data_IF_848337527110
#
_entry.id   IF_848337527110
#
_cell.length_a   1.000
_cell.length_b   1.000
_cell.length_c   1.000
_cell.angle_alpha   90.00
_cell.angle_beta   90.00
_cell.angle_gamma   90.00
#
_symmetry.space_group_name_H-M   'P 1'
#
loop_
_entity.id
_entity.type
_entity.pdbx_description
1 polymer ?
#
# COMPACT_ATOMS: atom_id res chain seq x y z
N UNK A 1 -18.17 35.25 48.04
CA UNK A 1 -17.12 33.90 48.53
C UNK A 1 -18.01 32.73 47.53
N UNK A 2 -16.72 32.89 46.50
CA UNK A 2 -17.30 31.64 45.34
C UNK A 2 -16.63 30.26 45.41
N UNK A 3 -17.14 29.59 46.02
CA UNK A 3 -16.63 28.28 45.57
C UNK A 3 -16.78 27.21 44.32
N UNK A 4 -15.33 27.66 43.66
CA UNK A 4 -15.60 26.96 42.49
C UNK A 4 -15.30 25.52 42.50
N UNK A 5 -15.92 24.24 41.77
CA UNK A 5 -15.79 22.87 42.54
C UNK A 5 -15.24 22.27 41.33
N UNK A 6 -13.23 22.30 41.23
CA UNK A 6 -12.90 21.68 39.80
C UNK A 6 -13.85 19.89 39.73
N UNK A 7 -13.55 19.16 38.65
CA UNK A 7 -13.72 18.16 38.60
C UNK A 7 -12.45 17.54 38.52
N UNK A 8 -12.24 16.03 38.47
CA UNK A 8 -10.90 14.90 38.37
C UNK A 8 -10.58 14.36 37.21
N UNK A 9 -9.48 13.89 36.85
CA UNK A 9 -9.08 13.33 35.74
C UNK A 9 -9.30 12.39 35.64
N UNK A 10 -10.38 11.76 34.88
CA UNK A 10 -10.87 10.06 34.79
C UNK A 10 -9.80 9.76 33.70
N UNK A 11 -8.67 8.62 34.38
CA UNK A 11 -7.71 8.17 33.37
C UNK A 11 -8.58 7.59 31.68
N UNK A 12 -8.40 8.18 30.98
CA UNK A 12 -8.59 7.11 29.54
C UNK A 12 -8.42 5.77 29.31
N UNK A 13 -8.91 4.85 29.11
CA UNK A 13 -8.51 3.77 28.67
C UNK A 13 -7.46 3.61 27.23
N UNK A 14 -6.28 3.05 27.92
CA UNK A 14 -5.36 3.35 26.62
C UNK A 14 -5.82 2.51 25.35
N UNK A 15 -5.84 3.55 24.30
CA UNK A 15 -5.85 3.04 22.68
C UNK A 15 -4.77 2.08 22.79
N UNK A 16 -5.31 1.07 22.04
CA UNK A 16 -4.29 0.29 21.62
C UNK A 16 -2.97 1.03 20.57
N UNK A 17 -2.15 1.04 21.62
CA UNK A 17 -0.85 1.70 21.10
C UNK A 17 -0.20 0.14 20.04
N UNK A 18 -0.16 0.79 18.55
CA UNK A 18 0.35 0.15 17.77
C UNK A 18 1.79 0.04 18.14
N UNK A 19 2.41 -0.94 18.63
CA UNK A 19 3.06 -1.49 19.18
C UNK A 19 4.50 -1.81 18.06
N UNK A 20 5.43 -0.46 17.94
CA UNK A 20 6.25 -0.84 17.07
C UNK A 20 7.44 -1.47 17.67
N UNK A 21 7.63 -2.71 17.36
CA UNK A 21 8.19 -3.66 17.49
C UNK A 21 9.60 -3.45 16.33
N UNK A 22 10.19 -3.30 16.84
CA UNK A 22 11.63 -2.39 15.36
C UNK A 22 11.26 -2.86 13.95
N UNK A 23 11.01 -1.85 12.93
CA UNK A 23 10.72 -1.65 11.83
C UNK A 23 12.41 -1.89 11.34
N UNK A 24 12.75 -2.99 10.91
CA UNK A 24 13.99 -3.30 9.63
C UNK A 24 13.85 -3.07 8.06
N UNK A 25 15.28 -2.82 7.58
CA UNK A 25 15.24 -2.90 6.12
C UNK A 25 15.43 -4.47 5.86
N UNK A 26 14.54 -4.85 5.14
CA UNK A 26 14.05 -6.11 4.47
C UNK A 26 14.53 -6.72 3.41
N UNK A 27 15.37 -5.55 2.75
CA UNK A 27 16.11 -6.07 1.32
C UNK A 27 17.28 -6.90 1.37
N UNK A 28 17.96 -6.55 2.28
CA UNK A 28 19.25 -7.33 2.75
C UNK A 28 19.12 -7.84 3.99
N UNK A 29 19.81 -9.01 4.62
CA UNK A 29 19.77 -9.58 5.80
C UNK A 29 20.81 -8.36 6.89
N UNK A 30 21.67 -8.68 5.71
CA UNK A 30 22.94 -7.52 6.58
C UNK A 30 22.97 -6.31 6.89
N UNK A 31 21.61 -5.62 6.08
CA UNK A 31 21.49 -4.04 6.38
C UNK A 31 21.26 -3.48 7.54
N UNK A 32 22.17 -3.10 8.35
CA UNK A 32 22.39 -2.48 9.96
C UNK A 32 21.70 -1.13 10.80
N UNK A 33 21.28 -0.66 9.26
CA UNK A 33 20.97 0.60 8.96
C UNK A 33 19.49 0.88 10.41
N UNK A 34 19.70 1.23 11.66
CA UNK A 34 18.71 1.36 12.47
C UNK A 34 17.64 2.44 12.07
N UNK A 35 16.37 2.00 12.44
CA UNK A 35 15.28 2.61 12.80
C UNK A 35 15.02 2.96 14.18
N UNK A 36 15.20 4.25 14.40
CA UNK A 36 15.22 5.22 15.77
C UNK A 36 13.36 4.72 15.71
N UNK A 37 13.08 3.92 16.61
CA UNK A 37 11.54 4.10 17.14
C UNK A 37 10.64 5.38 16.82
N UNK A 38 11.17 6.84 17.29
CA UNK A 38 10.79 7.84 17.47
C UNK A 38 10.41 8.29 16.03
N UNK A 39 11.43 8.13 14.90
CA UNK A 39 11.22 8.19 13.41
C UNK A 39 11.70 7.32 12.65
N UNK A 40 10.81 6.34 12.25
CA UNK A 40 10.81 5.58 10.95
C UNK A 40 11.41 6.09 10.12
N UNK A 41 12.79 5.56 10.03
CA UNK A 41 13.47 6.30 8.32
C UNK A 41 12.91 5.26 7.63
N UNK A 42 12.66 4.08 7.49
CA UNK A 42 12.51 3.12 6.57
C UNK A 42 11.06 2.94 5.57
N UNK A 43 11.32 3.21 4.17
CA UNK A 43 9.28 3.20 3.37
C UNK A 43 9.09 1.94 3.33
N UNK A 44 7.85 2.35 3.65
CA UNK A 44 6.77 1.17 3.10
C UNK A 44 7.12 1.21 1.70
N UNK A 45 7.49 0.00 0.76
CA UNK A 45 7.96 0.21 -0.41
C UNK A 45 7.16 0.38 -1.10
N UNK A 46 5.81 -0.46 -0.83
CA UNK A 46 4.58 -0.40 -2.73
C UNK A 46 3.86 0.43 -1.71
N UNK A 47 3.49 0.74 -0.80
CA UNK A 47 2.41 1.39 0.14
C UNK A 47 1.48 2.27 -1.14
N UNK A 48 2.58 2.84 -2.10
CA UNK A 48 1.64 4.11 -3.34
C UNK A 48 0.72 2.81 -4.06
N UNK A 49 0.72 1.50 -4.32
CA UNK A 49 0.14 0.89 -4.82
C UNK A 49 -0.99 0.46 -4.15
N UNK A 50 -1.02 0.70 -2.86
CA UNK A 50 -2.22 0.92 -2.33
C UNK A 50 -2.59 2.37 -1.44
N UNK A 51 -3.03 2.62 -2.35
CA UNK A 51 -3.17 3.97 -2.14
C UNK A 51 -1.98 5.25 -0.85
N UNK A 52 -1.08 5.33 -0.71
CA UNK A 52 -0.33 5.56 0.45
C UNK A 52 -1.11 6.39 1.78
N UNK A 53 -1.71 7.36 0.77
CA UNK A 53 -2.63 8.35 1.93
C UNK A 53 -3.78 8.16 2.18
N UNK A 54 -4.30 7.26 1.78
CA UNK A 54 -5.87 7.07 1.54
C UNK A 54 -6.06 6.80 3.37
N UNK A 55 -7.31 7.22 3.79
CA UNK A 55 -7.77 6.14 5.20
C UNK A 55 -7.37 5.32 5.62
N UNK A 56 -8.01 4.03 4.75
CA UNK A 56 -8.03 2.82 5.02
C UNK A 56 -6.57 2.05 5.25
N UNK A 57 -6.16 2.81 3.88
CA UNK A 57 -4.09 2.06 3.69
C UNK A 57 -3.43 2.70 4.85
N UNK A 58 -3.65 3.70 5.57
CA UNK A 58 -3.16 4.36 6.82
C UNK A 58 -3.99 3.21 8.22
N UNK A 59 -4.85 2.45 7.82
CA UNK A 59 -5.08 1.52 9.22
C UNK A 59 -4.64 0.29 8.76
N UNK A 60 -3.66 0.11 7.82
CA UNK A 60 -2.93 -1.53 7.77
C UNK A 60 -1.42 -1.03 8.76
N UNK A 61 -1.49 -2.71 9.87
CA UNK A 61 -0.39 -2.46 10.74
C UNK A 61 1.21 -2.05 10.01
N UNK A 62 2.36 -1.53 10.96
CA UNK A 62 3.07 -1.05 9.99
C UNK A 62 3.86 -2.54 9.86
N UNK A 63 3.73 -3.62 10.87
CA UNK A 63 4.27 -5.24 10.29
C UNK A 63 3.95 -5.64 8.68
N UNK A 64 2.86 -5.44 8.47
CA UNK A 64 2.32 -5.67 7.32
C UNK A 64 3.33 -5.47 5.95
N UNK A 65 3.72 -3.98 6.40
CA UNK A 65 4.57 -3.33 5.15
C UNK A 65 5.51 -3.83 5.08
N UNK A 66 6.40 -4.15 3.67
CA UNK A 66 7.88 -4.27 3.72
C UNK A 66 8.27 -2.64 3.76
N UNK A 67 9.60 -3.09 4.18
CA UNK A 67 10.28 -2.03 4.76
C UNK A 67 11.71 -1.88 3.63
N UNK A 68 12.30 -0.71 3.08
CA UNK A 68 13.53 -0.37 2.78
C UNK A 68 13.78 0.94 3.63
N UNK A 69 15.23 0.67 3.41
CA UNK A 69 16.09 1.76 3.89
C UNK A 69 15.87 2.81 2.54
N UNK A 70 16.49 4.33 3.02
CA UNK A 70 16.61 5.03 1.44
C UNK A 70 17.30 4.47 0.88
N UNK A 71 18.45 4.25 1.33
CA UNK A 71 19.50 3.69 0.12
C UNK A 71 18.98 2.62 -0.73
N UNK A 72 18.49 1.46 -0.15
CA UNK A 72 18.20 0.41 -0.78
C UNK A 72 16.69 0.64 -1.67
N UNK A 73 15.74 1.39 -1.13
CA UNK A 73 14.71 2.14 -1.76
C UNK A 73 15.13 1.70 -3.52
N UNK A 74 16.19 3.10 -3.37
CA UNK A 74 16.32 3.84 -4.31
C UNK A 74 17.47 2.92 -5.39
N UNK A 75 18.18 2.19 -4.53
CA UNK A 75 18.92 1.10 -5.71
C UNK A 75 18.25 0.51 -6.28
N UNK A 76 17.23 -0.64 -5.91
CA UNK A 76 16.00 -1.24 -6.35
C UNK A 76 15.34 -0.41 -7.28
N UNK A 77 14.53 0.57 -6.98
CA UNK A 77 13.73 1.39 -7.96
C UNK A 77 14.09 1.98 -9.31
N UNK A 78 15.80 2.66 -9.03
CA UNK A 78 16.24 3.18 -10.04
C UNK A 78 17.05 2.58 -11.18
N UNK A 79 17.44 1.39 -9.98
CA UNK A 79 18.70 0.95 -10.69
C UNK A 79 18.57 -0.78 -11.59
N UNK A 80 16.91 -1.49 -11.25
CA UNK A 80 16.59 -2.48 -11.61
C UNK A 80 15.82 -2.58 -12.56
N UNK A 81 16.12 -2.82 -14.08
CA UNK A 81 14.98 -3.21 -14.72
C UNK A 81 14.04 -3.87 -14.79
N UNK A 82 14.19 -4.62 -13.57
CA UNK A 82 13.28 -5.55 -13.74
C UNK A 82 12.27 -5.18 -11.83
N UNK A 83 12.04 -3.99 -11.75
CA UNK A 83 11.78 -3.39 -10.93
C UNK A 83 9.87 -3.58 -10.78
N UNK A 84 9.35 -3.27 -12.32
CA UNK A 84 8.26 -3.90 -12.17
C UNK A 84 7.55 -4.89 -11.79
N UNK A 85 8.34 -5.56 -11.83
CA UNK A 85 8.12 -7.64 -11.67
C UNK A 85 8.26 -7.53 -10.14
N UNK A 86 9.38 -7.12 -9.40
CA UNK A 86 9.70 -6.71 -8.23
C UNK A 86 8.86 -5.86 -7.40
N UNK A 87 7.92 -5.03 -8.00
CA UNK A 87 6.40 -4.84 -7.46
C UNK A 87 5.51 -5.66 -7.28
N UNK A 88 5.48 -6.09 -8.19
CA UNK A 88 4.47 -7.84 -8.02
C UNK A 88 4.81 -8.51 -7.32
N UNK A 89 5.93 -8.75 -7.06
CA UNK A 89 6.09 -9.92 -5.82
C UNK A 89 5.79 -8.91 -4.59
N UNK A 90 6.50 -7.96 -4.05
CA UNK A 90 6.39 -7.38 -2.95
C UNK A 90 4.70 -7.10 -2.63
N UNK A 91 4.20 -6.67 -3.46
CA UNK A 91 2.45 -6.84 -3.62
C UNK A 91 2.01 -7.75 -2.84
N UNK A 92 2.38 -9.30 -3.70
CA UNK A 92 1.58 -10.76 -3.20
C UNK A 92 2.39 -11.35 -1.55
N UNK A 93 3.15 -10.48 -1.46
CA UNK A 93 4.43 -10.89 -0.10
C UNK A 93 3.40 -9.99 1.00
N UNK A 94 3.01 -8.44 0.70
CA UNK A 94 2.16 -7.85 1.34
C UNK A 94 0.67 -8.32 1.57
N UNK A 95 0.08 -8.81 0.36
CA UNK A 95 -1.05 -9.87 0.57
C UNK A 95 -1.11 -10.78 1.60
N UNK A 96 -0.05 -11.08 1.91
CA UNK A 96 0.07 -12.85 2.35
C UNK A 96 -0.08 -12.69 3.89
N UNK A 97 0.99 -11.06 3.98
CA UNK A 97 0.97 -10.61 5.71
C UNK A 97 -0.18 -9.72 6.16
N UNK A 98 -1.25 -9.23 4.91
CA UNK A 98 -2.36 -8.53 5.52
C UNK A 98 -3.50 -9.60 5.92
N UNK A 99 -3.25 -11.05 4.83
CA UNK A 99 -4.37 -11.94 5.17
C UNK A 99 -4.07 -12.51 6.59
N UNK A 100 -2.60 -12.46 6.70
CA UNK A 100 -2.25 -12.83 8.46
C UNK A 100 -2.68 -12.25 9.48
N UNK A 101 -3.10 -10.86 9.02
CA UNK A 101 -3.37 -10.17 10.28
C UNK A 101 -4.67 -9.79 10.58
N UNK A 102 -5.48 -10.32 9.64
CA UNK A 102 -7.18 -10.88 9.86
C UNK A 102 -7.96 -9.48 10.08
N UNK A 103 -7.70 -8.39 9.83
CA UNK A 103 -8.49 -7.08 9.95
C UNK A 103 -8.93 -6.96 8.52
N UNK A 104 -8.48 -7.04 7.56
CA UNK A 104 -8.86 -6.73 5.81
C UNK A 104 -9.99 -7.65 5.55
N UNK A 105 -10.72 -7.63 4.68
CA UNK A 105 -11.97 -8.61 4.40
C UNK A 105 -11.80 -8.58 3.07
N UNK A 106 -11.50 -7.74 1.99
CA UNK A 106 -11.12 -7.39 0.16
C UNK A 106 -10.59 -5.93 -0.01
N UNK A 107 -10.41 -5.79 -1.10
CA UNK A 107 -9.78 -4.81 -1.55
C UNK A 107 -10.76 -4.07 -2.50
N UNK A 108 -10.87 -3.31 -2.68
CA UNK A 108 -11.58 -2.26 -3.98
C UNK A 108 -10.51 -2.04 -4.79
N UNK A 109 -10.55 -1.96 -6.26
CA UNK A 109 -9.17 -2.06 -7.77
C UNK A 109 -9.47 -1.01 -7.83
N UNK A 110 -9.01 0.01 -7.58
CA UNK A 110 -9.33 1.22 -8.80
C UNK A 110 -8.11 2.08 -9.95
N UNK A 111 -8.74 2.49 -11.13
CA UNK A 111 -7.98 3.32 -11.42
C UNK A 111 -7.72 4.31 -10.59
N UNK A 112 -5.96 4.87 -10.82
CA UNK A 112 -6.02 6.45 -10.42
C UNK A 112 -6.09 7.24 -11.07
N UNK A 113 -6.58 8.25 -9.95
CA UNK A 113 -7.17 9.59 -10.72
C UNK A 113 -6.61 9.88 -12.20
N UNK A 114 -5.19 10.30 -12.49
CA UNK A 114 -4.58 10.14 -13.41
C UNK A 114 -5.04 9.32 -14.23
N UNK A 115 -5.36 8.43 -14.38
CA UNK A 115 -5.51 6.86 -15.72
C UNK A 115 -6.96 7.39 -15.90
N UNK A 116 -8.26 7.93 -14.67
CA UNK A 116 -9.34 8.11 -15.07
C UNK A 116 -9.17 9.46 -16.18
N UNK A 117 -8.72 10.32 -15.57
CA UNK A 117 -8.75 11.79 -16.75
C UNK A 117 -8.08 11.13 -18.02
N UNK A 118 -7.11 10.85 -18.50
CA UNK A 118 -6.31 9.84 -19.49
C UNK A 118 -8.03 9.10 -20.43
N UNK A 119 -8.86 8.92 -19.81
CA UNK A 119 -10.06 7.84 -20.04
C UNK A 119 -11.22 8.70 -20.84
N UNK A 120 -10.96 9.64 -20.04
CA UNK A 120 -12.16 10.97 -20.06
C UNK A 120 -11.84 12.31 -21.09
N UNK A 121 -10.54 11.55 -21.93
CA UNK A 121 -9.67 12.75 -22.94
C UNK A 121 -9.29 13.83 -22.60
N UNK A 122 -8.75 13.98 -21.08
CA UNK A 122 -7.78 14.68 -20.67
C UNK A 122 -6.66 14.94 -21.32
N UNK A 123 -5.65 15.62 -21.47
CA UNK A 123 -4.10 15.80 -21.14
C UNK A 123 -3.57 15.53 -20.34
N UNK A 124 -3.39 13.80 -20.33
CA UNK A 124 -2.44 13.37 -19.11
C UNK A 124 -0.84 12.88 -19.44
N UNK A 125 0.12 13.67 -18.84
CA UNK A 125 1.48 13.50 -18.59
C UNK A 125 1.55 12.00 -17.83
N UNK A 126 2.08 10.99 -18.99
CA UNK A 126 2.05 9.84 -17.98
C UNK A 126 2.56 8.55 -18.97
N UNK A 127 3.33 7.88 -18.57
CA UNK A 127 3.73 6.50 -19.86
C UNK A 127 3.27 5.04 -19.28
N UNK A 128 2.04 4.63 -19.05
CA UNK A 128 2.20 4.11 -17.76
C UNK A 128 0.43 3.58 -17.99
N UNK A 129 -0.17 3.69 -18.66
CA UNK A 129 -1.61 3.35 -19.26
C UNK A 129 -1.87 1.87 -19.06
N UNK A 130 -3.07 1.70 -18.39
CA UNK A 130 -3.92 0.65 -17.95
C UNK A 130 -4.42 -0.33 -18.89
N UNK A 131 -3.84 -1.55 -19.27
CA UNK A 131 -4.39 -2.09 -20.37
C UNK A 131 -5.86 -2.41 -20.13
N UNK A 132 -6.75 -2.20 -21.18
CA UNK A 132 -8.49 -2.59 -21.52
C UNK A 132 -8.83 -3.83 -20.35
N UNK A 133 -7.84 -5.06 -20.50
CA UNK A 133 -8.03 -6.26 -19.98
C UNK A 133 -8.33 -5.56 -18.32
N UNK A 134 -7.07 -4.95 -17.62
CA UNK A 134 -7.01 -4.59 -16.58
C UNK A 134 -7.90 -3.33 -15.93
N UNK A 135 -8.28 -2.77 -17.06
CA UNK A 135 -9.23 -2.02 -16.40
C UNK A 135 -10.94 -2.43 -16.46
N UNK A 136 -11.08 -3.73 -17.08
CA UNK A 136 -12.36 -4.30 -16.49
C UNK A 136 -12.56 -5.10 -16.13
N UNK A 137 -11.37 -5.59 -14.86
CA UNK A 137 -10.86 -5.59 -13.75
C UNK A 137 -10.94 -5.25 -12.32
N UNK A 138 -11.94 -3.83 -12.56
CA UNK A 138 -11.62 -2.88 -11.65
C UNK A 138 -13.03 -3.24 -10.33
N UNK A 139 -12.80 -2.96 -9.56
CA UNK A 139 -13.81 -3.16 -8.37
C UNK A 139 -13.49 -4.01 -7.40
N UNK A 140 -14.53 -4.49 -6.67
CA UNK A 140 -14.28 -5.26 -5.20
C UNK A 140 -14.09 -6.75 -5.57
N UNK A 141 -12.69 -7.41 -4.49
CA UNK A 141 -11.67 -8.48 -5.02
C UNK A 141 -11.82 -8.76 -4.05
N UNK A 142 -11.42 -10.23 -3.80
CA UNK A 142 -10.94 -10.53 -2.56
C UNK A 142 -9.74 -10.78 -2.18
N UNK A 143 -8.86 -11.77 -1.21
CA UNK A 143 -7.29 -11.73 -1.44
C UNK A 143 -6.80 -12.78 -2.40
N UNK A 144 -8.00 -13.58 -2.74
CA UNK A 144 -7.58 -14.83 -3.86
C UNK A 144 -7.26 -13.95 -5.52
N UNK A 145 -8.81 -13.70 -5.84
CA UNK A 145 -8.39 -12.69 -6.75
C UNK A 145 -7.77 -11.65 -6.66
N UNK A 146 -7.29 -10.15 -6.02
CA UNK A 146 -6.41 -9.72 -6.15
C UNK A 146 -4.85 -10.05 -6.55
N UNK A 147 -4.48 -11.40 -5.54
CA UNK A 147 -3.24 -12.53 -6.24
C UNK A 147 -3.27 -12.69 -7.43
N UNK A 148 -4.57 -13.57 -8.29
CA UNK A 148 -4.94 -13.78 -9.40
C UNK A 148 -4.29 -12.46 -10.09
N UNK A 149 -5.27 -11.34 -9.77
CA UNK A 149 -4.79 -10.13 -10.67
C UNK A 149 -3.69 -9.76 -11.18
N UNK A 150 -2.78 -9.55 -9.78
CA UNK A 150 -1.35 -9.51 -9.90
C UNK A 150 0.11 -10.57 -10.41
N UNK A 151 -0.26 -11.69 -10.42
CA UNK A 151 0.44 -12.56 -11.40
C UNK A 151 -0.16 -12.49 -12.42
N UNK A 152 -1.56 -12.02 -13.17
CA UNK A 152 -1.78 -11.52 -14.28
C UNK A 152 -0.88 -10.78 -14.71
N UNK A 153 -0.80 -9.49 -13.80
CA UNK A 153 0.03 -8.14 -14.35
C UNK A 153 1.39 -8.53 -14.53
N UNK A 154 1.95 -9.10 -13.45
CA UNK A 154 3.26 -9.93 -13.70
C UNK A 154 3.69 -10.43 -14.98
N UNK A 155 2.43 -11.59 -15.53
CA UNK A 155 2.88 -11.98 -16.66
C UNK A 155 2.99 -11.29 -17.95
N UNK A 156 1.61 -10.01 -17.46
CA UNK A 156 1.92 -9.01 -19.04
C UNK A 156 3.28 -8.64 -18.79
N UNK A 157 3.60 -8.32 -17.80
CA UNK A 157 4.87 -6.98 -17.68
C UNK A 157 6.40 -7.98 -18.40
N UNK A 158 6.69 -9.34 -17.97
CA UNK A 158 7.01 -10.21 -18.69
C UNK A 158 7.44 -10.39 -20.17
N UNK A 159 6.04 -10.25 -20.69
CA UNK A 159 5.93 -10.51 -21.87
C UNK A 159 6.55 -9.52 -22.81
N UNK A 160 6.38 -8.12 -22.26
CA UNK A 160 6.69 -6.86 -22.39
C UNK A 160 8.10 -6.20 -22.55
N UNK A 161 8.74 -7.57 -21.22
CA UNK A 161 10.58 -6.94 -21.34
C UNK A 161 11.37 -6.85 -21.96
N UNK A 162 11.91 -6.32 -22.54
CA UNK A 162 13.19 -6.08 -23.89
C UNK A 162 12.58 -5.68 -25.27
N UNK A 163 11.03 -5.23 -24.59
CA UNK A 163 10.79 -4.39 -26.60
C UNK A 163 10.40 -3.21 -25.70
N UNK A 164 9.58 -2.87 -24.58
CA UNK A 164 9.40 -1.40 -24.06
C UNK A 164 9.95 -1.12 -22.71
N UNK A 165 10.32 0.22 -22.28
CA UNK A 165 10.05 0.40 -21.18
C UNK A 165 8.91 0.25 -20.24
N UNK A 166 8.77 -0.85 -19.42
CA UNK A 166 7.71 -1.53 -18.64
C UNK A 166 7.37 0.00 -17.17
N UNK A 167 6.41 -0.51 -17.05
CA UNK A 167 6.13 -0.13 -15.64
C UNK A 167 4.81 -0.85 -14.81
N UNK A 168 4.26 -0.83 -13.55
CA UNK A 168 3.34 -1.16 -12.60
C UNK A 168 2.04 -0.54 -13.23
N UNK A 169 1.13 -0.83 -13.61
CA UNK A 169 -0.18 -0.39 -13.96
C UNK A 169 -0.52 0.75 -13.14
N UNK A 170 -1.60 1.85 -13.60
CA UNK A 170 -2.05 3.20 -12.60
C UNK A 170 -3.31 2.49 -12.21
N UNK A 171 -3.51 1.72 -11.58
CA UNK A 171 -4.28 1.12 -10.21
C UNK A 171 -3.72 1.95 -8.86
N UNK A 172 -5.41 1.08 -8.48
CA UNK A 172 -4.85 1.39 -6.89
C UNK A 172 -5.68 0.47 -6.23
N UNK A 173 -4.90 -0.48 -5.45
CA UNK A 173 -5.30 -1.90 -4.42
C UNK A 173 -5.84 -1.36 -3.00
N UNK A 174 -7.02 -0.66 -3.11
CA UNK A 174 -7.25 0.01 -1.36
C UNK A 174 -8.09 -0.86 -0.66
N UNK A 175 -7.77 -1.12 0.55
CA UNK A 175 -7.97 -2.26 1.62
C UNK A 175 -9.81 -1.60 1.59
N UNK A 176 -10.08 -2.89 2.28
CA UNK A 176 -11.69 -2.69 2.98
C UNK A 176 -11.66 -3.90 4.45
N UNK A 177 -11.76 -3.07 5.25
CA UNK A 177 -11.89 -3.40 6.76
C UNK A 177 -12.90 -3.87 7.11
N UNK A 178 -13.47 -5.15 7.96
CA UNK A 178 -14.15 -5.93 8.40
C UNK A 178 -15.46 -4.84 9.34
N UNK A 179 -14.83 -3.76 9.24
CA UNK A 179 -16.50 -3.05 10.11
C UNK A 179 -16.54 -1.49 9.49
N UNK A 180 -16.70 -0.67 8.81
CA UNK A 180 -17.53 0.38 8.09
C UNK A 180 -19.23 0.31 8.63
N UNK A 181 -19.24 0.13 9.80
CA UNK A 181 -20.50 0.77 10.22
C UNK A 181 -20.59 1.78 10.19
N UNK A 182 -21.32 2.65 8.91
CA UNK A 182 -21.30 3.37 8.44
C UNK A 182 -21.88 4.67 9.53
N UNK A 183 -21.02 5.20 10.08
CA UNK A 183 -21.44 6.60 10.00
C UNK A 183 -20.98 7.69 8.91
N UNK A 184 -22.43 7.73 8.27
CA UNK A 184 -22.37 8.89 7.50
C UNK A 184 -22.61 10.05 8.54
N UNK A 185 -21.72 11.10 8.01
CA UNK A 185 -21.32 12.55 8.82
C UNK A 185 -22.99 12.97 8.55
N UNK A 186 -23.67 13.22 9.10
CA UNK A 186 -24.89 14.05 9.07
C UNK A 186 -24.17 15.78 9.16
#
# INVERSE_FOLDING_TARGET
MNTSSSPCPHPSPPTPKNTTTGITCEYQSSCTLPTSPDKPKHRKVISHIFGRNKVSTRRIPQQAWIHYCRKHYQRVRYQTSSWPLLQCELVLESLKRMEQCGEIQEFEVTLRKREVERKMGGEVKGESPVPQWLADEVGKKSFAEVRQLVQRIRASLEALLGTEKVSFPDIEILPIFGSDDGHEYE
#
